data_IF_730382769558
#
_entry.id   IF_730382769558
#
_cell.length_a   1.000
_cell.length_b   1.000
_cell.length_c   1.000
_cell.angle_alpha   90.00
_cell.angle_beta   90.00
_cell.angle_gamma   90.00
#
_symmetry.space_group_name_H-M   'P 1'
#
loop_
_entity.id
_entity.type
_entity.pdbx_description
1 polymer ?
#
# COMPACT_ATOMS: atom_id res chain seq x y z
N UNK A 1 -16.42 -17.32 -28.09
CA UNK A 1 -17.48 -18.33 -28.44
C UNK A 1 -18.42 -18.68 -27.57
N UNK A 2 -19.76 -18.87 -28.08
CA UNK A 2 -21.07 -19.28 -27.12
C UNK A 2 -20.43 -21.10 -27.21
N UNK A 3 -20.96 -21.46 -25.59
CA UNK A 3 -20.82 -22.40 -25.17
C UNK A 3 -21.97 -23.19 -24.37
N UNK A 4 -23.38 -22.27 -24.30
CA UNK A 4 -24.09 -22.36 -23.73
C UNK A 4 -24.64 -23.57 -24.71
N UNK A 5 -25.64 -25.08 -24.21
CA UNK A 5 -26.75 -25.62 -25.02
C UNK A 5 -25.31 -26.63 -25.73
N UNK A 6 -24.02 -26.88 -25.55
CA UNK A 6 -23.16 -27.41 -26.31
C UNK A 6 -23.35 -29.09 -25.22
N UNK A 7 -23.55 -30.16 -26.34
CA UNK A 7 -23.33 -31.66 -25.36
C UNK A 7 -21.52 -31.56 -25.14
N UNK A 8 -21.38 -32.04 -23.85
CA UNK A 8 -19.90 -32.91 -23.58
C UNK A 8 -20.08 -34.36 -22.65
N UNK A 9 -18.76 -34.61 -22.42
CA UNK A 9 -18.75 -36.16 -21.92
C UNK A 9 -18.04 -35.54 -21.48
N UNK A 10 -17.96 -35.53 -19.76
CA UNK A 10 -16.84 -35.95 -18.69
C UNK A 10 -16.68 -37.05 -18.10
N UNK A 11 -15.66 -37.40 -18.10
CA UNK A 11 -14.69 -38.91 -18.06
C UNK A 11 -15.15 -39.16 -17.02
N UNK A 12 -15.83 -39.09 -15.82
CA UNK A 12 -16.29 -39.58 -14.43
C UNK A 12 -18.29 -39.26 -14.84
N UNK A 13 -18.94 -38.30 -14.65
CA UNK A 13 -19.82 -37.95 -14.78
C UNK A 13 -21.00 -38.12 -16.05
N UNK A 14 -20.10 -38.70 -16.91
CA UNK A 14 -21.28 -39.02 -18.11
C UNK A 14 -21.48 -38.18 -18.97
N UNK A 15 -22.56 -38.06 -20.05
CA UNK A 15 -22.98 -37.06 -20.60
C UNK A 15 -23.56 -36.23 -20.17
N UNK A 16 -23.52 -34.84 -20.64
CA UNK A 16 -23.88 -33.62 -19.64
C UNK A 16 -23.95 -32.41 -21.11
N UNK A 17 -24.70 -31.05 -20.78
CA UNK A 17 -24.97 -30.54 -21.57
C UNK A 17 -24.36 -28.85 -20.61
N UNK A 18 -23.82 -28.41 -21.67
CA UNK A 18 -23.36 -26.88 -20.80
C UNK A 18 -24.55 -25.93 -20.97
N UNK A 19 -24.89 -25.46 -19.59
CA UNK A 19 -26.13 -24.41 -19.63
C UNK A 19 -25.97 -23.15 -18.84
N UNK A 20 -24.70 -22.42 -18.28
CA UNK A 20 -24.19 -21.68 -18.23
C UNK A 20 -22.72 -21.32 -18.45
N UNK A 21 -22.41 -20.19 -18.67
CA UNK A 21 -20.67 -19.74 -18.91
C UNK A 21 -20.90 -18.80 -18.05
N UNK A 22 -20.19 -18.50 -16.97
CA UNK A 22 -20.22 -16.87 -15.89
C UNK A 22 -18.21 -17.04 -16.24
N UNK A 23 -17.83 -15.73 -16.38
CA UNK A 23 -16.45 -15.21 -16.16
C UNK A 23 -15.19 -16.34 -16.66
N UNK A 24 -14.76 -17.45 -16.00
CA UNK A 24 -13.45 -18.46 -15.97
C UNK A 24 -14.53 -19.84 -15.71
N UNK A 25 -15.79 -19.96 -15.76
CA UNK A 25 -16.68 -20.86 -15.07
C UNK A 25 -17.77 -21.52 -16.32
N UNK A 26 -17.85 -22.71 -16.42
CA UNK A 26 -18.78 -23.37 -17.16
C UNK A 26 -19.94 -24.56 -16.25
N UNK A 27 -20.66 -24.19 -16.20
CA UNK A 27 -22.21 -25.18 -15.70
C UNK A 27 -22.14 -26.35 -16.64
N UNK A 28 -22.07 -27.32 -16.09
CA UNK A 28 -22.57 -28.89 -16.52
C UNK A 28 -23.75 -29.30 -16.33
N UNK A 29 -24.83 -29.89 -16.63
CA UNK A 29 -25.92 -30.21 -16.52
C UNK A 29 -26.07 -31.68 -17.12
N UNK A 30 -25.74 -32.78 -15.89
CA UNK A 30 -25.47 -34.49 -16.25
C UNK A 30 -26.82 -34.84 -15.81
N UNK A 31 -26.83 -36.16 -15.72
CA UNK A 31 -28.29 -36.90 -15.43
C UNK A 31 -28.84 -36.35 -14.39
N UNK A 32 -28.22 -36.41 -13.03
CA UNK A 32 -28.19 -36.47 -11.90
C UNK A 32 -27.84 -35.10 -11.28
N UNK A 33 -27.20 -34.33 -11.57
CA UNK A 33 -26.55 -33.17 -10.72
C UNK A 33 -25.88 -32.18 -12.23
N UNK A 34 -26.08 -31.10 -11.33
CA UNK A 34 -25.48 -29.79 -11.95
C UNK A 34 -24.17 -29.75 -11.45
N UNK A 35 -22.63 -29.78 -11.97
CA UNK A 35 -21.83 -29.40 -11.87
C UNK A 35 -21.37 -28.35 -12.52
N UNK A 36 -19.66 -27.32 -11.62
CA UNK A 36 -19.38 -25.88 -12.92
C UNK A 36 -17.82 -26.15 -12.77
N UNK A 37 -17.03 -25.85 -13.76
CA UNK A 37 -16.25 -26.06 -13.62
C UNK A 37 -15.27 -25.46 -14.13
N UNK A 38 -13.72 -25.34 -14.42
CA UNK A 38 -13.01 -24.24 -14.55
C UNK A 38 -12.69 -24.32 -15.91
N UNK A 39 -13.32 -23.36 -16.78
CA UNK A 39 -12.53 -23.22 -18.57
C UNK A 39 -11.62 -22.62 -18.94
N UNK A 40 -10.94 -22.28 -19.67
CA UNK A 40 -10.65 -23.93 -20.70
C UNK A 40 -10.43 -25.13 -20.27
N UNK A 41 -9.49 -24.61 -19.10
CA UNK A 41 -8.96 -25.93 -18.41
C UNK A 41 -9.38 -26.81 -18.08
N UNK A 42 -10.72 -27.24 -17.79
CA UNK A 42 -11.56 -28.85 -17.73
C UNK A 42 -11.32 -29.40 -19.13
N UNK A 43 -10.94 -28.80 -20.11
CA UNK A 43 -11.52 -29.63 -21.44
C UNK A 43 -9.81 -29.98 -21.81
N UNK A 44 -8.72 -29.83 -20.86
CA UNK A 44 -7.34 -30.46 -20.91
C UNK A 44 -7.54 -31.58 -20.07
N UNK A 45 -7.67 -33.25 -20.96
CA UNK A 45 -8.31 -34.07 -20.32
C UNK A 45 -8.95 -34.81 -19.30
N UNK A 46 -10.83 -33.79 -19.21
CA UNK A 46 -11.55 -33.68 -18.23
C UNK A 46 -12.92 -33.64 -19.24
N UNK A 47 -13.27 -33.27 -19.89
CA UNK A 47 -14.13 -33.14 -20.51
C UNK A 47 -14.03 -33.17 -22.33
N UNK A 48 -14.77 -33.37 -22.87
CA UNK A 48 -15.13 -33.95 -24.54
C UNK A 48 -16.04 -33.09 -24.65
N UNK A 49 -16.15 -32.22 -25.86
CA UNK A 49 -17.26 -31.82 -26.93
C UNK A 49 -17.08 -33.07 -28.48
N UNK A 50 -18.34 -33.44 -29.20
CA UNK A 50 -18.26 -33.81 -29.86
C UNK A 50 -18.33 -33.08 -31.33
N UNK A 51 -18.57 -31.77 -31.13
CA UNK A 51 -18.36 -30.29 -32.11
C UNK A 51 -16.84 -30.58 -32.59
N UNK A 52 -16.48 -30.64 -33.75
CA UNK A 52 -15.24 -30.61 -34.46
C UNK A 52 -14.08 -29.15 -34.13
N UNK A 53 -15.19 -28.11 -34.50
CA UNK A 53 -14.95 -26.75 -34.36
C UNK A 53 -14.47 -26.19 -33.04
N UNK A 54 -15.58 -26.26 -32.24
CA UNK A 54 -15.52 -26.40 -31.03
C UNK A 54 -14.33 -26.80 -30.56
N UNK A 55 -14.13 -28.06 -30.44
CA UNK A 55 -13.23 -28.61 -30.03
C UNK A 55 -11.70 -28.17 -30.32
N UNK A 56 -11.43 -28.09 -31.23
CA UNK A 56 -10.40 -26.96 -32.23
C UNK A 56 -9.97 -25.76 -31.59
N UNK A 57 -11.16 -25.06 -31.41
CA UNK A 57 -11.24 -23.53 -30.36
C UNK A 57 -10.51 -23.81 -29.62
N UNK A 58 -11.03 -24.61 -28.99
CA UNK A 58 -10.86 -24.91 -27.20
C UNK A 58 -9.41 -25.17 -27.07
N UNK A 59 -8.74 -26.15 -28.08
CA UNK A 59 -7.33 -26.68 -27.71
C UNK A 59 -6.43 -25.44 -28.27
N UNK A 60 -6.82 -24.77 -29.21
CA UNK A 60 -5.82 -23.08 -29.73
C UNK A 60 -5.90 -22.44 -28.50
N UNK A 61 -6.83 -21.92 -27.54
CA UNK A 61 -7.41 -21.34 -26.51
C UNK A 61 -6.24 -22.34 -24.98
N UNK A 62 -6.17 -23.12 -24.86
CA UNK A 62 -5.73 -24.43 -23.79
C UNK A 62 -4.09 -23.80 -24.41
N UNK A 63 -3.61 -24.02 -25.81
CA UNK A 63 -2.53 -24.29 -26.08
C UNK A 63 -1.75 -22.77 -26.19
N UNK A 64 -2.77 -21.46 -26.13
CA UNK A 64 -2.05 -20.10 -25.90
C UNK A 64 -1.69 -20.07 -24.80
N UNK A 65 -3.06 -20.41 -23.73
CA UNK A 65 -2.40 -20.50 -21.97
C UNK A 65 -1.17 -21.02 -21.64
N UNK A 66 -1.13 -22.20 -22.32
CA UNK A 66 0.11 -23.11 -21.75
C UNK A 66 1.54 -22.40 -22.44
N UNK A 67 1.06 -21.94 -23.38
CA UNK A 67 2.25 -21.42 -23.80
C UNK A 67 2.89 -19.75 -23.54
N UNK A 68 1.85 -19.24 -22.96
CA UNK A 68 1.94 -17.62 -22.05
C UNK A 68 2.23 -17.82 -21.01
N UNK A 69 2.27 -19.64 -19.85
CA UNK A 69 2.64 -19.38 -18.91
C UNK A 69 4.15 -20.05 -18.59
N UNK A 70 4.17 -20.93 -20.07
CA UNK A 70 5.47 -21.22 -20.23
C UNK A 70 6.55 -20.38 -20.55
N UNK A 71 6.33 -19.26 -21.16
CA UNK A 71 6.87 -18.04 -21.58
C UNK A 71 7.02 -17.04 -20.45
N UNK A 72 6.04 -17.31 -19.34
CA UNK A 72 6.25 -16.28 -18.01
C UNK A 72 7.19 -17.58 -16.89
N UNK A 73 7.04 -18.29 -17.35
CA UNK A 73 8.05 -19.34 -16.32
C UNK A 73 9.45 -19.64 -16.61
N UNK A 74 9.62 -18.90 -18.28
CA UNK A 74 10.61 -18.82 -18.93
C UNK A 74 11.50 -17.87 -18.64
N UNK A 75 11.07 -16.95 -18.41
CA UNK A 75 11.18 -15.31 -18.29
C UNK A 75 11.49 -15.19 -16.68
N UNK A 76 11.20 -15.93 -15.77
CA UNK A 76 11.29 -15.60 -14.31
C UNK A 76 12.30 -16.42 -14.02
N UNK A 77 12.45 -18.06 -14.96
CA UNK A 77 13.61 -18.47 -14.80
C UNK A 77 15.16 -17.56 -15.47
N UNK A 78 15.05 -17.00 -16.70
CA UNK A 78 15.65 -16.32 -17.10
C UNK A 78 16.27 -15.03 -15.87
N UNK A 79 15.11 -14.74 -15.23
CA UNK A 79 15.13 -13.56 -14.27
C UNK A 79 16.31 -13.41 -12.95
N UNK A 80 15.60 -14.91 -12.48
CA UNK A 80 16.06 -15.84 -11.26
C UNK A 80 17.69 -16.02 -11.67
N UNK A 81 18.16 -16.62 -12.98
CA UNK A 81 19.48 -16.78 -13.71
C UNK A 81 20.45 -15.90 -13.93
N UNK A 82 19.80 -14.57 -14.05
CA UNK A 82 20.10 -13.42 -14.41
C UNK A 82 20.95 -12.80 -13.00
N UNK A 83 19.94 -12.57 -11.94
CA UNK A 83 20.01 -12.36 -10.48
C UNK A 83 21.34 -13.39 -10.02
N UNK A 84 21.26 -14.79 -10.34
CA UNK A 84 22.38 -15.54 -9.79
C UNK A 84 23.74 -14.67 -10.55
N UNK A 85 23.52 -14.54 -11.85
CA UNK A 85 24.82 -14.73 -12.84
C UNK A 85 25.86 -12.87 -12.05
N UNK A 86 24.61 -12.33 -12.22
CA UNK A 86 24.93 -10.46 -11.23
C UNK A 86 25.27 -10.95 -9.85
N UNK A 87 25.21 -12.00 -9.00
CA UNK A 87 25.54 -12.14 -7.53
C UNK A 87 26.53 -12.82 -7.65
N UNK A 88 27.18 -13.65 -8.52
CA UNK A 88 28.25 -14.16 -8.74
C UNK A 88 29.63 -13.80 -9.79
N UNK A 89 29.23 -12.45 -10.11
CA UNK A 89 30.06 -11.65 -11.14
C UNK A 89 30.52 -10.54 -10.21
N UNK A 90 29.28 -10.42 -9.07
CA UNK A 90 29.92 -8.87 -8.36
C UNK A 90 30.86 -9.53 -7.41
N UNK A 91 31.23 -10.96 -6.77
CA UNK A 91 32.49 -11.13 -6.01
C UNK A 91 33.90 -10.45 -6.63
N UNK A 92 34.32 -9.71 -7.66
CA UNK A 92 35.45 -9.40 -7.65
C UNK A 92 35.73 -7.81 -7.96
N UNK A 93 34.25 -7.20 -7.13
CA UNK A 93 34.30 -5.71 -6.76
C UNK A 93 34.36 -5.31 -5.31
N UNK A 94 35.29 -4.73 -5.06
CA UNK A 94 35.91 -4.05 -3.78
C UNK A 94 34.30 -4.53 -2.75
N UNK A 95 34.82 -5.57 -1.36
CA UNK A 95 34.19 -5.29 -0.26
C UNK A 95 33.73 -4.04 0.09
N UNK A 96 32.36 -3.71 -0.66
CA UNK A 96 31.52 -2.00 -0.12
C UNK A 96 31.25 -2.51 1.08
N UNK A 97 31.71 -2.17 2.16
CA UNK A 97 31.27 -2.11 3.33
C UNK A 97 29.43 -1.66 3.63
N UNK A 98 28.61 -3.06 3.59
CA UNK A 98 27.18 -2.58 3.39
C UNK A 98 27.10 -2.00 4.99
N UNK A 99 26.26 -1.01 4.62
CA UNK A 99 25.85 0.76 5.82
C UNK A 99 24.99 0.00 6.54
N UNK A 100 25.50 -0.93 7.32
CA UNK A 100 24.88 -1.26 8.35
C UNK A 100 24.23 -0.19 9.43
N UNK A 101 22.62 0.26 9.19
CA UNK A 101 21.86 1.19 9.28
C UNK A 101 21.02 0.76 10.96
N UNK A 102 21.79 1.46 11.84
CA UNK A 102 20.72 1.35 13.30
C UNK A 102 19.18 1.90 13.34
N UNK A 103 18.56 0.55 13.50
CA UNK A 103 16.88 0.33 13.29
C UNK A 103 16.27 1.91 13.72
N UNK A 104 15.40 2.62 13.40
CA UNK A 104 14.94 3.48 13.22
C UNK A 104 13.18 3.49 13.63
N UNK A 105 12.72 4.31 14.00
CA UNK A 105 10.97 5.05 13.60
C UNK A 105 10.98 5.53 12.52
N UNK A 106 9.65 5.61 11.76
CA UNK A 106 9.35 6.78 10.35
C UNK A 106 7.99 7.18 10.78
N UNK A 107 8.05 8.60 10.36
CA UNK A 107 7.42 9.75 9.99
C UNK A 107 7.73 9.78 8.53
N UNK A 108 5.87 9.42 7.86
CA UNK A 108 6.02 10.38 6.56
C UNK A 108 5.03 11.53 6.52
N UNK A 109 5.58 12.34 5.53
CA UNK A 109 5.04 13.97 5.28
C UNK A 109 4.17 13.66 4.02
N UNK A 110 2.73 13.52 4.52
CA UNK A 110 1.45 13.03 3.66
C UNK A 110 1.09 14.70 2.98
N UNK A 111 0.92 14.58 1.24
CA UNK A 111 -0.53 15.73 1.15
C UNK A 111 -1.62 15.41 1.85
N UNK A 112 -2.41 16.66 1.57
CA UNK A 112 -4.06 16.31 2.69
C UNK A 112 -4.63 15.67 1.61
N UNK A 113 -4.93 14.58 1.95
CA UNK A 113 -6.63 13.57 1.41
C UNK A 113 -7.52 13.08 2.40
N UNK A 114 -8.81 13.60 2.07
CA UNK A 114 -10.00 13.80 2.89
C UNK A 114 -11.00 12.67 2.11
N UNK A 115 -10.54 11.69 1.39
CA UNK A 115 -10.67 10.71 0.67
C UNK A 115 -11.45 9.68 1.69
N UNK A 116 -12.45 9.39 2.12
CA UNK A 116 -13.11 8.18 3.21
C UNK A 116 -12.80 9.54 4.27
N UNK A 117 -13.03 10.49 4.57
CA UNK A 117 -13.63 11.26 5.61
C UNK A 117 -14.73 11.24 6.03
N UNK A 118 -14.84 11.04 7.53
CA UNK A 118 -16.01 11.08 8.75
C UNK A 118 -15.13 11.25 9.99
N UNK A 119 -16.52 11.60 10.91
CA UNK A 119 -16.19 11.75 12.37
C UNK A 119 -15.46 10.99 13.13
N UNK A 120 -14.93 10.06 12.49
CA UNK A 120 -13.57 8.92 12.80
C UNK A 120 -12.45 8.77 12.27
N UNK A 121 -12.40 9.58 11.13
CA UNK A 121 -11.27 9.30 10.32
C UNK A 121 -11.01 10.53 9.68
N UNK A 122 -9.48 10.81 9.36
CA UNK A 122 -9.65 12.44 8.42
C UNK A 122 -9.37 12.17 6.86
N UNK A 123 -9.32 11.39 6.63
CA UNK A 123 -9.15 10.74 5.17
C UNK A 123 -8.75 9.72 4.97
N UNK A 124 -7.57 9.41 3.91
CA UNK A 124 -6.46 9.06 3.71
C UNK A 124 -7.50 7.28 3.14
N UNK A 125 -8.41 7.08 3.04
CA UNK A 125 -8.59 6.02 2.69
C UNK A 125 -9.70 6.07 1.32
N UNK A 126 -9.36 6.71 0.31
CA UNK A 126 -10.05 6.84 -0.82
C UNK A 126 -9.88 8.12 -1.68
N UNK A 127 -10.46 8.47 -2.82
CA UNK A 127 -9.94 9.43 -3.60
C UNK A 127 -10.38 10.39 -2.80
N UNK A 128 -9.64 12.00 -2.75
CA UNK A 128 -10.35 13.03 -2.49
C UNK A 128 -11.61 13.60 -3.12
N UNK A 129 -11.98 14.73 -2.23
CA UNK A 129 -13.11 15.18 -2.80
C UNK A 129 -12.36 16.38 -4.20
N UNK A 130 -13.37 17.31 -4.51
CA UNK A 130 -13.59 17.93 -5.98
C UNK A 130 -12.44 19.17 -5.39
N UNK A 131 -12.93 19.42 -4.00
CA UNK A 131 -12.39 20.91 -3.32
C UNK A 131 -10.89 20.48 -3.04
N UNK A 132 -10.16 19.48 -2.32
CA UNK A 132 -9.10 19.11 -2.31
C UNK A 132 -8.32 18.54 -3.66
N UNK A 133 -9.02 17.83 -4.59
CA UNK A 133 -8.15 17.96 -5.77
C UNK A 133 -7.68 19.03 -6.52
N UNK A 134 -8.22 20.16 -6.49
CA UNK A 134 -8.52 21.37 -6.87
C UNK A 134 -7.26 22.01 -5.81
N UNK A 135 -7.35 22.15 -4.92
CA UNK A 135 -6.59 22.46 -3.76
C UNK A 135 -5.00 21.78 -3.81
N UNK A 136 -5.09 20.90 -4.38
CA UNK A 136 -3.95 20.04 -4.32
C UNK A 136 -3.17 20.19 -5.76
N UNK A 137 -3.88 20.38 -6.76
CA UNK A 137 -3.56 20.43 -8.08
C UNK A 137 -3.22 22.09 -8.37
N UNK A 138 -4.46 22.70 -8.47
CA UNK A 138 -4.09 24.28 -8.91
C UNK A 138 -3.56 25.27 -7.65
N UNK A 139 -3.88 25.19 -6.26
CA UNK A 139 -3.20 25.81 -5.45
C UNK A 139 -2.00 25.30 -4.41
N UNK A 140 -1.84 24.42 -4.27
CA UNK A 140 -0.73 23.58 -3.30
C UNK A 140 0.36 23.02 -4.42
N UNK A 141 0.06 22.67 -5.57
CA UNK A 141 0.83 22.34 -6.72
C UNK A 141 1.56 20.97 -6.35
N UNK A 142 0.78 20.44 -5.76
CA UNK A 142 1.50 18.80 -5.35
C UNK A 142 2.08 18.05 -5.92
N UNK A 143 3.19 17.50 -6.27
CA UNK A 143 4.06 17.05 -6.89
C UNK A 143 3.56 15.84 -7.76
N UNK A 144 2.75 14.93 -6.81
CA UNK A 144 2.31 13.78 -7.87
C UNK A 144 0.89 14.33 -8.13
N UNK A 145 0.16 15.00 -7.22
CA UNK A 145 -1.27 15.76 -8.10
C UNK A 145 -0.84 16.33 -9.03
N UNK A 146 -0.15 17.23 -9.61
CA UNK A 146 -0.22 17.92 -10.86
C UNK A 146 0.56 17.62 -11.69
N UNK A 147 0.75 15.85 -11.82
CA UNK A 147 1.74 14.94 -12.66
C UNK A 147 0.87 14.66 -13.92
N UNK A 148 1.42 14.60 -15.18
CA UNK A 148 0.76 14.36 -15.90
C UNK A 148 -0.20 12.88 -15.63
N UNK A 149 0.21 11.83 -15.33
CA UNK A 149 -0.05 10.35 -14.52
C UNK A 149 -0.85 10.65 -13.64
N UNK A 150 -1.39 11.37 -13.45
CA UNK A 150 -2.25 11.46 -11.62
C UNK A 150 -3.91 11.72 -12.21
N UNK A 151 -4.32 10.94 -12.12
CA UNK A 151 -5.59 10.09 -12.20
C UNK A 151 -6.69 10.97 -11.50
N UNK A 152 -6.65 11.83 -10.24
CA UNK A 152 -7.20 13.00 -9.89
C UNK A 152 -6.97 14.24 -10.92
N UNK A 153 -5.65 14.59 -11.65
CA UNK A 153 -5.43 15.36 -12.81
C UNK A 153 -6.43 15.10 -13.83
N UNK A 154 -5.99 13.86 -14.76
CA UNK A 154 -7.31 13.45 -15.54
C UNK A 154 -8.54 13.68 -15.40
N UNK A 155 -9.02 13.49 -14.03
CA UNK A 155 -10.61 14.12 -13.55
C UNK A 155 -10.58 15.27 -13.83
N UNK A 156 -9.75 16.33 -13.70
CA UNK A 156 -9.79 17.37 -13.55
C UNK A 156 -10.02 18.11 -14.41
N UNK A 157 -9.06 17.77 -15.70
CA UNK A 157 -9.21 17.94 -17.19
C UNK A 157 -10.49 17.23 -18.10
N UNK A 158 -10.97 16.64 -17.57
CA UNK A 158 -12.26 15.71 -18.04
C UNK A 158 -11.83 14.32 -18.78
N UNK A 159 -10.54 14.06 -18.58
CA UNK A 159 -10.28 12.79 -19.43
C UNK A 159 -10.91 11.50 -18.86
N UNK A 160 -11.39 11.34 -17.66
CA UNK A 160 -11.42 10.74 -17.13
C UNK A 160 -13.11 11.37 -15.94
N UNK A 161 -14.01 10.43 -15.94
CA UNK A 161 -15.04 10.85 -15.09
C UNK A 161 -15.24 10.44 -13.60
N UNK A 162 -15.54 11.04 -12.54
CA UNK A 162 -15.86 11.04 -11.00
C UNK A 162 -15.84 9.32 -10.77
N UNK A 163 -17.18 8.46 -11.51
CA UNK A 163 -17.03 7.61 -11.46
C UNK A 163 -16.00 6.26 -11.88
N UNK A 164 -15.06 6.86 -12.51
CA UNK A 164 -13.84 6.17 -13.41
C UNK A 164 -12.83 6.02 -12.46
N UNK A 165 -12.96 7.44 -12.01
CA UNK A 165 -11.85 7.89 -10.55
C UNK A 165 -11.96 7.03 -9.55
N UNK A 166 -13.34 6.75 -9.01
CA UNK A 166 -13.69 6.41 -7.60
C UNK A 166 -13.11 4.76 -8.09
N UNK A 167 -13.73 4.47 -8.85
CA UNK A 167 -13.86 3.13 -9.47
C UNK A 167 -12.16 2.55 -9.58
N UNK A 168 -11.15 3.07 -10.08
CA UNK A 168 -9.56 2.79 -9.85
C UNK A 168 -9.61 2.48 -8.49
N UNK A 169 -10.03 3.59 -7.77
CA UNK A 169 -9.42 3.63 -6.24
C UNK A 169 -10.48 2.04 -5.53
N UNK A 170 -11.90 1.64 -5.87
CA UNK A 170 -12.75 0.75 -4.92
C UNK A 170 -11.89 -0.67 -5.33
N UNK A 171 -11.43 -0.98 -6.74
CA UNK A 171 -11.11 -1.85 -7.47
C UNK A 171 -9.55 -2.20 -7.11
N UNK A 172 -9.06 -1.69 -6.07
CA UNK A 172 -7.87 -1.99 -5.89
C UNK A 172 -6.79 -1.73 -6.43
N UNK A 173 -7.26 -0.18 -7.39
CA UNK A 173 -6.09 0.10 -8.25
C UNK A 173 -5.45 1.33 -7.12
N UNK A 174 -4.59 1.80 -8.16
CA UNK A 174 -3.26 2.95 -7.43
C UNK A 174 -3.93 4.14 -8.05
N UNK A 175 -4.91 5.01 -6.94
CA UNK A 175 -4.78 6.72 -7.51
C UNK A 175 -3.42 7.51 -7.33
N UNK A 176 -2.78 7.48 -5.84
CA UNK A 176 -2.03 8.33 -5.23
C UNK A 176 -1.88 7.44 -3.44
N UNK A 177 -0.61 7.64 -3.33
CA UNK A 177 -0.49 6.99 -1.97
C UNK A 177 -0.96 7.38 -0.64
N UNK A 178 -1.69 8.57 -0.72
CA UNK A 178 -2.48 9.26 0.07
C UNK A 178 -3.85 8.56 0.02
N UNK A 179 -4.52 8.18 -1.21
CA UNK A 179 -5.88 7.87 -0.94
C UNK A 179 -5.99 6.34 -0.63
N UNK A 180 -4.78 5.42 -0.57
CA UNK A 180 -4.43 4.25 0.19
C UNK A 180 -4.45 3.76 1.13
N UNK A 181 -3.09 4.92 2.36
CA UNK A 181 -2.66 4.29 3.19
C UNK A 181 -3.06 3.68 4.33
N UNK A 182 -5.06 4.42 5.02
CA UNK A 182 -5.09 3.79 5.75
C UNK A 182 -6.11 2.43 5.28
N UNK A 183 -6.56 2.47 3.61
CA UNK A 183 -6.94 0.95 3.22
C UNK A 183 -6.22 -0.07 3.44
N UNK A 184 -4.75 0.16 3.49
CA UNK A 184 -3.63 -1.06 3.29
C UNK A 184 -2.42 -0.94 4.41
N UNK A 185 -3.02 0.37 4.61
CA UNK A 185 -1.98 -0.02 6.15
C UNK A 185 -0.69 0.22 5.54
N UNK A 186 -0.25 0.94 4.51
CA UNK A 186 0.81 0.81 3.68
C UNK A 186 1.13 2.48 3.31
N UNK A 187 2.65 2.69 3.64
CA UNK A 187 3.39 3.68 3.28
C UNK A 187 4.49 3.37 2.12
N UNK A 188 4.24 4.12 1.52
CA UNK A 188 5.70 3.72 0.28
C UNK A 188 6.29 5.03 0.26
N UNK A 189 7.70 4.72 -0.07
CA UNK A 189 8.71 5.71 -0.03
C UNK A 189 9.17 6.78 -0.93
N UNK A 190 7.95 6.92 -2.00
CA UNK A 190 8.03 7.93 -3.25
C UNK A 190 9.36 7.20 -4.34
N UNK A 191 8.49 8.05 -5.14
CA UNK A 191 9.70 8.11 -6.53
C UNK A 191 10.22 9.23 -6.61
N UNK A 192 11.45 9.73 -6.88
CA UNK A 192 12.26 10.93 -6.81
C UNK A 192 11.34 11.62 -8.31
N UNK A 193 10.49 13.29 -8.09
CA UNK A 193 9.97 13.45 -9.54
C UNK A 193 11.10 14.58 -10.07
N UNK A 194 11.74 15.12 -9.62
CA UNK A 194 12.74 15.78 -9.93
C UNK A 194 13.96 16.01 -10.07
N UNK A 195 14.51 16.95 -10.72
CA UNK A 195 16.25 16.78 -11.15
C UNK A 195 16.92 15.30 -11.80
N UNK A 196 17.80 14.94 -11.43
CA UNK A 196 18.73 14.15 -12.75
C UNK A 196 18.39 13.15 -12.21
N UNK A 197 17.74 12.94 -11.00
CA UNK A 197 17.58 11.25 -10.41
C UNK A 197 15.62 11.25 -10.91
N UNK A 198 15.00 12.23 -11.57
CA UNK A 198 13.56 11.84 -11.63
C UNK A 198 13.34 10.17 -12.05
N UNK A 199 12.48 9.70 -11.53
CA UNK A 199 12.05 8.36 -12.28
C UNK A 199 12.44 7.61 -10.96
N UNK A 200 13.58 7.52 -10.11
CA UNK A 200 13.98 6.98 -8.95
C UNK A 200 13.32 6.64 -8.28
N UNK A 201 12.86 5.32 -7.63
CA UNK A 201 12.44 4.67 -6.09
C UNK A 201 13.73 5.47 -5.40
N UNK A 202 12.53 6.02 -3.95
CA UNK A 202 13.43 6.12 -2.83
C UNK A 202 13.75 4.69 -1.98
N UNK A 203 14.25 4.77 -1.01
CA UNK A 203 14.88 3.33 0.26
C UNK A 203 14.34 3.98 1.34
N UNK A 204 14.32 2.70 1.84
CA UNK A 204 14.01 3.22 3.56
C UNK A 204 14.64 2.35 4.68
N UNK A 205 16.22 3.21 4.05
CA UNK A 205 17.44 2.28 4.74
C UNK A 205 17.33 1.75 6.39
N UNK A 206 16.39 2.58 7.12
CA UNK A 206 16.42 2.62 8.62
C UNK A 206 15.07 2.37 9.15
N UNK A 207 14.21 1.68 8.63
CA UNK A 207 13.10 0.81 9.14
C UNK A 207 13.11 -0.36 8.92
N UNK A 208 13.15 -1.03 9.86
CA UNK A 208 13.14 -2.90 10.30
C UNK A 208 11.38 -2.88 10.63
N UNK A 209 11.49 -4.40 11.12
CA UNK A 209 10.57 -4.72 11.70
C UNK A 209 10.57 -4.06 12.93
N UNK A 210 9.75 -4.15 14.11
CA UNK A 210 8.96 -3.62 15.09
C UNK A 210 9.53 -1.67 15.34
N UNK A 211 9.81 -1.13 14.26
CA UNK A 211 9.37 0.06 13.83
C UNK A 211 8.05 0.55 14.19
N UNK A 212 8.04 2.09 14.68
CA UNK A 212 6.88 2.70 14.70
C UNK A 212 6.25 3.28 13.33
N UNK A 213 5.72 3.08 12.75
CA UNK A 213 5.25 4.45 11.79
C UNK A 213 3.96 5.28 11.93
N UNK A 214 4.70 6.42 12.13
CA UNK A 214 3.52 7.56 11.61
C UNK A 214 3.55 8.12 10.71
N UNK A 215 1.87 8.27 10.38
CA UNK A 215 1.44 9.38 9.32
C UNK A 215 1.09 10.41 9.75
N UNK A 216 1.90 11.56 8.85
CA UNK A 216 1.55 13.08 9.28
C UNK A 216 0.80 14.12 7.98
N UNK A 217 0.10 14.67 8.27
CA UNK A 217 -0.27 15.68 7.44
C UNK A 217 -0.86 17.05 7.94
N UNK A 218 -0.97 17.95 7.42
CA UNK A 218 -1.92 19.34 7.30
C UNK A 218 -2.87 19.67 6.64
N UNK A 219 -3.45 20.61 7.26
CA UNK A 219 -5.12 21.21 6.76
C UNK A 219 -4.56 21.63 6.02
N UNK A 220 -5.56 22.06 4.72
CA UNK A 220 -5.09 22.98 3.69
C UNK A 220 -4.98 24.48 3.68
N UNK A 221 -3.97 25.44 3.62
CA UNK A 221 -3.86 26.46 4.14
C UNK A 221 -3.62 26.49 5.33
N UNK A 222 -2.79 25.34 5.88
CA UNK A 222 -2.24 25.47 7.26
C UNK A 222 -0.87 25.38 7.22
N UNK A 223 0.18 25.86 8.78
CA UNK A 223 1.92 25.89 8.32
C UNK A 223 2.00 24.84 8.98
N UNK A 224 3.23 25.22 8.49
CA UNK A 224 4.10 23.34 9.33
C UNK A 224 4.19 23.01 10.36
N UNK A 225 3.51 24.43 11.60
CA UNK A 225 3.48 24.44 13.03
C UNK A 225 2.11 23.77 13.17
N UNK A 226 1.59 22.75 12.41
CA UNK A 226 0.08 23.22 12.43
C UNK A 226 -0.21 20.99 11.97
N UNK A 227 1.19 20.88 11.46
CA UNK A 227 1.81 19.28 10.93
C UNK A 227 0.90 18.91 12.53
N UNK A 228 -0.17 17.58 11.99
CA UNK A 228 -0.60 16.52 12.54
C UNK A 228 -0.52 15.40 12.43
N UNK A 229 -0.85 14.43 13.52
CA UNK A 229 -0.43 12.88 13.41
C UNK A 229 -2.13 12.41 13.22
N UNK A 230 -2.23 11.62 12.21
CA UNK A 230 -3.39 10.95 11.27
C UNK A 230 -3.99 9.64 11.87
N UNK A 231 -2.85 8.66 11.81
CA UNK A 231 -2.27 7.54 12.14
C UNK A 231 -1.44 6.85 12.43
N UNK A 232 -0.79 5.74 13.33
CA UNK A 232 0.13 5.37 13.47
C UNK A 232 0.06 3.75 12.91
N UNK A 233 1.07 2.78 12.84
CA UNK A 233 0.90 1.17 13.17
C UNK A 233 2.16 0.86 12.88
N UNK A 234 2.60 -0.43 13.72
CA UNK A 234 3.43 -1.40 14.07
C UNK A 234 4.02 -1.89 12.68
N UNK A 235 5.46 -1.43 12.18
CA UNK A 235 5.86 -2.42 11.05
C UNK A 235 6.46 -3.46 11.34
N UNK A 236 5.50 -4.66 10.39
CA UNK A 236 6.13 -6.06 10.62
C UNK A 236 6.42 -6.76 9.53
N UNK A 237 6.18 -6.05 8.51
CA UNK A 237 6.45 -5.90 7.10
C UNK A 237 7.06 -4.58 6.18
N UNK A 238 8.63 -5.11 5.98
CA UNK A 238 9.14 -4.12 5.08
C UNK A 238 9.68 -4.43 3.85
N UNK A 239 9.85 -3.35 3.04
CA UNK A 239 10.99 -3.49 1.39
C UNK A 239 11.55 -2.06 1.43
N UNK A 240 12.68 -3.05 1.65
CA UNK A 240 13.74 -1.57 1.35
C UNK A 240 13.86 -0.66 0.35
N UNK A 241 12.84 -1.16 -0.26
CA UNK A 241 13.11 -0.77 -2.47
C UNK A 241 14.59 -1.07 -2.71
N UNK A 242 14.63 -1.19 -3.87
CA UNK A 242 15.69 -1.35 -4.90
C UNK A 242 16.08 -0.66 -5.92
N UNK A 243 16.26 -0.88 -7.10
CA UNK A 243 16.35 0.15 -8.07
C UNK A 243 15.55 -0.15 -9.25
N UNK A 244 14.35 -0.85 -9.35
CA UNK A 244 13.17 -0.58 -9.77
C UNK A 244 12.25 -0.67 -9.04
N UNK A 245 12.28 -1.00 -7.68
CA UNK A 245 10.96 -0.96 -6.50
C UNK A 245 10.76 0.21 -5.82
N UNK A 246 10.29 0.81 -5.19
CA UNK A 246 10.50 1.61 -3.77
C UNK A 246 10.13 1.40 -2.68
N UNK A 247 11.01 1.71 -2.00
CA UNK A 247 10.96 1.22 -0.31
C UNK A 247 9.34 0.97 0.43
N UNK A 248 8.85 0.12 0.72
CA UNK A 248 7.62 0.67 2.31
C UNK A 248 7.53 0.27 3.20
N UNK A 249 6.66 0.09 3.96
CA UNK A 249 6.29 -0.32 4.90
C UNK A 249 4.74 -0.62 5.35
N UNK A 250 4.33 -1.74 6.30
CA UNK A 250 2.99 -2.02 6.17
C UNK A 250 2.98 -2.70 7.41
N UNK A 251 1.41 -3.33 7.87
CA UNK A 251 1.23 -4.05 8.88
C UNK A 251 0.36 -5.10 8.74
N UNK A 252 0.16 -6.38 9.37
CA UNK A 252 -1.02 -7.17 9.03
C UNK A 252 -1.40 -7.54 10.75
N UNK A 253 -0.30 -7.00 11.85
CA UNK A 253 -0.61 -6.47 12.92
C UNK A 253 -2.11 -6.30 13.67
N UNK A 254 -2.25 -6.33 14.71
CA UNK A 254 -3.65 -5.78 15.14
C UNK A 254 -3.46 -4.36 15.57
N UNK A 255 -1.99 -3.90 15.66
CA UNK A 255 -0.94 -2.37 16.28
C UNK A 255 -1.20 -1.80 15.07
N UNK A 256 -2.14 -1.02 14.94
CA UNK A 256 -2.07 0.29 13.97
C UNK A 256 -4.04 0.92 14.66
N UNK A 257 -3.59 1.83 14.89
CA UNK A 257 -4.69 3.12 15.56
C UNK A 257 -4.78 4.44 14.14
N UNK A 258 -6.02 4.87 13.66
CA UNK A 258 -6.45 5.73 13.41
C UNK A 258 -6.72 6.78 14.11
N UNK A 259 -6.55 8.13 13.71
CA UNK A 259 -7.26 9.34 14.77
C UNK A 259 -8.12 9.62 14.27
N UNK A 260 -9.37 9.78 14.89
CA UNK A 260 -10.71 11.07 14.32
C UNK A 260 -10.22 12.51 14.10
N UNK A 261 -10.62 13.31 13.22
CA UNK A 261 -9.81 14.42 13.01
C UNK A 261 -9.67 15.23 14.47
N UNK A 262 -10.65 15.10 15.52
CA UNK A 262 -10.96 15.85 17.02
C UNK A 262 -9.72 15.28 17.40
N UNK A 263 -9.00 14.12 17.50
CA UNK A 263 -8.16 13.81 18.26
C UNK A 263 -6.88 13.65 17.14
N UNK A 264 -7.01 13.56 15.86
CA UNK A 264 -5.86 13.88 14.89
C UNK A 264 -5.23 15.67 15.52
N UNK A 265 -6.10 16.63 15.56
CA UNK A 265 -5.45 18.03 15.69
C UNK A 265 -4.95 17.82 17.05
N UNK A 266 -5.16 17.24 18.27
CA UNK A 266 -4.23 17.62 19.33
C UNK A 266 -2.97 16.65 19.40
N UNK A 267 -2.74 15.94 18.28
CA UNK A 267 -1.81 15.41 18.52
C UNK A 267 -0.56 16.07 16.92
N UNK A 268 -0.07 17.59 17.84
CA UNK A 268 1.25 18.00 16.71
C UNK A 268 2.30 17.31 16.92
N UNK A 269 2.70 16.88 15.25
CA UNK A 269 3.79 16.28 15.08
C UNK A 269 4.89 17.09 15.74
N UNK A 270 5.37 18.04 15.49
CA UNK A 270 6.42 19.14 16.29
C UNK A 270 6.47 19.41 17.83
N UNK A 271 5.34 18.64 18.34
CA UNK A 271 5.24 18.51 19.65
C UNK A 271 6.80 17.54 19.72
N UNK A 272 6.75 16.60 19.00
CA UNK A 272 7.96 15.35 19.43
C UNK A 272 8.77 15.09 18.42
N UNK A 273 8.70 15.73 17.76
CA UNK A 273 9.86 16.18 16.85
C UNK A 273 10.77 17.34 16.42
N UNK A 274 12.05 17.89 16.50
CA UNK A 274 13.01 18.69 16.30
C UNK A 274 13.55 18.69 15.86
N UNK A 275 14.00 19.50 14.26
CA UNK A 275 15.14 18.82 13.01
C UNK A 275 16.82 19.19 14.39
N UNK A 276 17.24 18.43 13.33
CA UNK A 276 18.88 18.28 14.40
C UNK A 276 20.41 19.76 14.23
N UNK A 277 19.22 20.37 12.79
CA UNK A 277 19.79 21.59 12.74
C UNK A 277 19.63 22.79 13.56
N UNK A 278 17.78 22.58 13.57
CA UNK A 278 17.17 23.95 14.03
C UNK A 278 16.00 23.16 14.65
N UNK A 279 16.17 23.39 15.95
CA UNK A 279 15.64 22.47 16.95
C UNK A 279 14.22 23.33 17.38
N UNK A 280 14.41 24.31 17.47
CA UNK A 280 13.26 25.55 17.30
C UNK A 280 12.12 25.66 16.39
N UNK A 281 12.47 25.45 15.19
CA UNK A 281 12.47 25.68 13.96
C UNK A 281 11.22 24.29 13.62
N UNK A 282 10.18 24.38 13.68
CA UNK A 282 8.91 23.50 13.21
C UNK A 282 8.39 23.44 11.47
N UNK A 283 9.34 22.95 10.83
CA UNK A 283 9.56 22.75 9.04
C UNK A 283 9.99 21.63 9.16
N UNK A 284 9.19 21.02 7.99
CA UNK A 284 10.00 19.48 6.97
C UNK A 284 11.06 19.78 6.26
N UNK A 285 10.70 21.04 5.18
CA UNK A 285 12.00 20.94 4.19
C UNK A 285 11.97 19.81 3.31
N UNK A 286 12.79 19.43 2.56
CA UNK A 286 12.67 18.26 1.65
C UNK A 286 13.18 17.11 2.62
N UNK A 287 12.16 16.29 1.36
CA UNK A 287 12.16 14.72 2.02
C UNK A 287 10.69 14.51 2.29
N UNK A 288 9.99 13.18 2.22
CA UNK A 288 9.00 12.51 2.30
C UNK A 288 8.58 11.68 3.24
N UNK A 289 9.88 11.46 4.69
CA UNK A 289 9.82 11.50 5.58
C UNK A 289 10.89 11.71 6.37
N UNK A 290 10.53 11.76 8.09
CA UNK A 290 11.84 11.66 8.86
C UNK A 290 11.85 10.58 9.53
N UNK A 291 13.26 10.60 10.04
CA UNK A 291 13.26 9.08 10.99
C UNK A 291 13.62 9.83 12.55
N UNK A 292 12.69 9.12 13.36
CA UNK A 292 13.35 9.45 14.40
C UNK A 292 13.50 7.90 16.27
N UNK A 293 13.66 8.63 17.22
CA UNK A 293 13.76 7.23 17.89
C UNK A 293 12.95 6.77 18.51
N UNK A 294 12.97 6.04 19.92
CA UNK A 294 12.14 4.97 20.20
C UNK A 294 11.68 5.83 21.42
N UNK A 295 12.26 6.78 22.00
CA UNK A 295 11.25 7.56 23.07
C UNK A 295 10.48 8.31 22.27
N UNK A 296 10.81 9.32 20.96
CA UNK A 296 9.54 9.91 20.49
C UNK A 296 8.26 9.02 20.55
N UNK A 297 8.72 7.44 19.83
CA UNK A 297 8.07 6.42 19.47
C UNK A 297 6.70 6.62 20.73
N UNK A 298 7.33 6.27 22.03
CA UNK A 298 7.41 5.89 23.39
C UNK A 298 6.16 7.53 23.74
N UNK A 299 6.65 8.72 23.80
CA UNK A 299 5.78 9.96 23.51
C UNK A 299 4.59 9.47 23.12
N UNK A 300 4.69 9.77 21.60
CA UNK A 300 3.32 9.12 20.95
C UNK A 300 2.55 8.61 21.27
N UNK A 301 2.98 7.17 21.80
CA UNK A 301 1.92 6.50 22.22
C UNK A 301 1.28 6.04 23.53
N UNK A 302 1.96 6.76 24.43
CA UNK A 302 1.43 7.84 25.35
C UNK A 302 0.16 8.59 25.37
N UNK A 303 0.51 9.58 24.76
CA UNK A 303 -0.62 10.55 24.09
C UNK A 303 -1.93 9.64 23.55
N UNK A 304 -1.02 8.81 22.37
CA UNK A 304 -2.18 7.77 21.70
C UNK A 304 -3.31 7.57 22.86
N UNK A 305 -2.74 6.60 23.69
CA UNK A 305 -3.34 6.08 24.81
C UNK A 305 -3.91 7.14 25.59
N UNK A 306 -3.81 7.94 26.32
CA UNK A 306 -4.29 9.28 26.95
C UNK A 306 -5.92 9.29 26.19
N UNK A 307 -5.59 9.89 24.47
CA UNK A 307 -6.97 10.25 24.03
C UNK A 307 -7.70 9.22 23.67
N UNK A 308 -7.47 8.31 23.73
CA UNK A 308 -8.19 6.63 23.34
C UNK A 308 -9.06 6.54 24.82
N UNK A 309 -8.30 6.77 26.09
CA UNK A 309 -8.94 6.51 27.18
C UNK A 309 -10.47 7.00 26.88
N UNK A 310 -11.63 6.00 27.69
CA UNK A 310 -12.80 6.12 27.94
C UNK A 310 -13.49 5.80 26.24
N UNK A 311 -12.44 5.28 25.29
CA UNK A 311 -12.95 4.78 24.24
C UNK A 311 -13.12 3.25 23.86
N UNK A 312 -13.99 3.15 23.05
CA UNK A 312 -13.62 1.50 22.31
C UNK A 312 -12.71 0.99 22.27
N UNK A 313 -11.40 1.81 21.36
CA UNK A 313 -9.94 1.76 21.08
C UNK A 313 -8.97 1.66 22.23
N UNK A 314 -9.33 2.00 23.69
CA UNK A 314 -8.80 2.43 24.90
C UNK A 314 -7.66 1.16 24.89
N UNK A 315 -8.48 0.00 25.38
CA UNK A 315 -7.93 -1.48 25.51
C UNK A 315 -6.37 -1.37 24.62
N UNK A 316 -6.85 -1.33 22.61
CA UNK A 316 -6.03 -1.60 21.62
C UNK A 316 -5.03 -0.50 21.98
N UNK A 317 -4.62 0.61 22.26
CA UNK A 317 -4.13 1.85 22.47
C UNK A 317 -2.99 2.00 23.60
N UNK A 318 -3.87 1.17 24.77
CA UNK A 318 -2.54 0.77 25.92
C UNK A 318 -1.42 -0.57 25.44
N UNK A 319 -2.49 -1.25 25.19
CA UNK A 319 -1.74 -3.01 24.76
C UNK A 319 -0.68 -2.72 23.68
N UNK A 320 -0.67 -1.28 22.68
CA UNK A 320 -0.20 -1.42 21.80
C UNK A 320 1.18 -0.61 22.44
N UNK A 321 0.59 0.50 23.35
CA UNK A 321 1.94 1.00 23.75
C UNK A 321 2.81 0.13 24.62
N UNK A 322 2.41 -0.48 25.35
CA UNK A 322 3.26 -1.71 26.51
C UNK A 322 3.96 -2.51 25.31
N UNK A 323 3.34 -3.10 24.57
CA UNK A 323 3.55 -4.37 23.57
C UNK A 323 5.16 -3.52 22.59
N UNK A 324 4.86 -2.44 22.28
CA UNK A 324 6.06 -1.67 21.17
C UNK A 324 7.48 -1.55 22.28
N UNK A 325 7.09 -0.72 24.07
CA UNK A 325 8.02 -0.68 24.97
C UNK A 325 8.70 -2.00 24.98
N UNK A 326 7.78 -3.14 25.22
CA UNK A 326 8.37 -4.51 25.56
C UNK A 326 9.43 -5.37 24.28
N UNK A 327 8.78 -5.01 23.08
CA UNK A 327 9.69 -5.62 22.03
C UNK A 327 11.23 -4.87 21.20
N UNK A 328 10.72 -3.85 21.67
CA UNK A 328 12.28 -2.59 21.96
C UNK A 328 12.70 -2.36 23.40
N UNK A 329 12.88 -3.29 24.45
CA UNK A 329 13.56 -2.90 25.48
C UNK A 329 13.61 -1.61 25.97
N UNK A 330 12.45 -1.19 26.19
CA UNK A 330 12.11 0.37 26.99
C UNK A 330 11.00 0.24 28.01
N UNK A 331 12.06 0.72 29.21
CA UNK A 331 11.12 1.42 30.60
C UNK A 331 10.27 2.91 29.74
N UNK A 332 8.97 2.58 29.68
CA UNK A 332 8.51 3.35 29.64
C UNK A 332 8.50 5.15 30.76
N UNK A 333 9.01 4.31 32.10
CA UNK A 333 8.85 5.53 33.16
C UNK A 333 10.08 5.95 33.24
N UNK A 334 11.22 5.58 32.13
CA UNK A 334 12.33 6.72 32.37
C UNK A 334 12.28 7.55 30.68
N UNK A 335 11.33 7.64 29.95
CA UNK A 335 10.99 8.37 28.68
C UNK A 335 11.10 9.63 29.19
N UNK A 336 11.89 10.57 28.63
CA UNK A 336 12.17 12.10 29.27
C UNK A 336 10.49 12.55 28.75
N UNK A 337 10.54 14.20 28.91
CA UNK A 337 9.06 14.69 28.33
C UNK A 337 9.77 15.06 26.79
N UNK A 338 8.61 15.54 26.81
CA UNK A 338 8.43 15.72 25.30
C UNK A 338 9.77 16.95 24.78
N UNK A 339 10.49 16.78 23.51
CA UNK A 339 11.51 18.06 23.33
C UNK A 339 11.33 18.22 21.96
N UNK A 340 10.33 18.15 21.51
CA UNK A 340 10.15 18.34 19.67
C UNK A 340 9.97 19.91 19.88
N UNK A 341 9.84 20.71 18.66
CA UNK A 341 10.32 21.85 18.50
C UNK A 341 9.25 22.99 18.68
N UNK A 342 8.00 22.34 19.43
CA UNK A 342 6.76 23.71 19.42
C UNK A 342 7.24 23.00 21.18
N UNK A 343 7.92 22.52 21.63
CA UNK A 343 8.51 22.37 23.10
C UNK A 343 9.59 22.79 23.64
N UNK A 344 10.53 23.82 22.79
CA UNK A 344 11.70 23.96 23.11
C UNK A 344 11.39 25.46 23.45
#
# INVERSE_FOLDING_TARGET
MDLVNIKVRHKVFGEGIIIAKENSYITVKFQNDEKKFIYPNVFDGYLITESSDIAESIKREIESIKKLENEKKERLAELEQQKQIEKNNGDKYIKVKTKVYPRANIAFKCNFCDGGYSDEQVGFNGVCSDDVIRNNIELEKRTWCSSEDCACGQYLKGDITRFELDALCNNGGFVCYESQMLREWKALAGIVQTGEKKGQPMKLNKVQNNSLCVLTTRDPNSSERERYIFGVFLVDETYEGDNQEEGYVTTKSKYRIKLSPKEAHKMLFWNYHANDNQPEVAVWSSGLHRYFGDEQAIQILQDIAKLKQGTEEEKLANEFLLYFARINDIDISTVPEKSGALKK
#
